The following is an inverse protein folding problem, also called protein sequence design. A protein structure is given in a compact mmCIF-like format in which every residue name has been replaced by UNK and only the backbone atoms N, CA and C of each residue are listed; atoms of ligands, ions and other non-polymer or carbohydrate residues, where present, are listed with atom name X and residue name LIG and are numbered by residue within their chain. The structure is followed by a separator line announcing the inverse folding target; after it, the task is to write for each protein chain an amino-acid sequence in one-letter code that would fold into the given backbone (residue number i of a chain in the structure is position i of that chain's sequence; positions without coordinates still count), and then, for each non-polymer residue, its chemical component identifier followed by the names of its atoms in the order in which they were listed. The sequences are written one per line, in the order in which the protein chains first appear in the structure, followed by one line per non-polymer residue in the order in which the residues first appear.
data_IF_796277126606
#
_entry.id   IF_796277126606
#
_cell.length_a   1.000
_cell.length_b   1.000
_cell.length_c   1.000
_cell.angle_alpha   90.00
_cell.angle_beta   90.00
_cell.angle_gamma   90.00
#
_symmetry.space_group_name_H-M   'P 1'
#
loop_
_entity.id
_entity.type
_entity.pdbx_description
1 polymer ?
#
# COMPACT_ATOMS: atom_id res chain seq x y z
N UNK A 1 -14.98 2.65 -6.36
CA UNK A 1 -15.84 2.30 -5.70
C UNK A 1 -15.37 2.10 -3.75
N UNK A 2 -16.69 2.32 -3.16
CA UNK A 2 -16.67 2.24 -1.48
C UNK A 2 -15.64 1.33 -1.71
N UNK A 3 -15.07 1.46 -0.33
CA UNK A 3 -13.99 0.40 -0.07
C UNK A 3 -14.90 -0.21 1.51
N UNK A 4 -14.38 0.10 3.00
CA UNK A 4 -15.03 -0.19 3.86
C UNK A 4 -14.05 0.88 5.16
N UNK A 5 -14.67 0.41 6.21
CA UNK A 5 -13.89 0.70 7.22
C UNK A 5 -12.73 -0.33 7.36
N UNK A 6 -12.19 0.06 8.21
CA UNK A 6 -11.05 -0.53 9.30
C UNK A 6 -10.76 -0.34 10.83
N UNK A 7 -11.66 -0.94 11.11
CA UNK A 7 -11.98 -0.83 12.46
C UNK A 7 -10.39 -0.81 13.29
N UNK A 8 -9.69 -1.85 13.26
CA UNK A 8 -8.38 -1.49 13.67
C UNK A 8 -7.24 -0.58 13.65
N UNK A 9 -7.17 0.52 12.35
CA UNK A 9 -6.54 1.44 12.13
C UNK A 9 -7.59 2.87 12.03
N UNK A 10 -8.71 2.46 12.37
CA UNK A 10 -9.30 3.72 12.58
C UNK A 10 -9.62 4.88 11.53
N UNK A 11 -9.71 3.99 10.23
CA UNK A 11 -9.28 4.55 8.87
C UNK A 11 -11.02 3.65 8.09
N UNK A 12 -10.87 4.95 6.98
CA UNK A 12 -11.95 4.60 5.75
C UNK A 12 -11.39 4.59 4.76
N UNK A 13 -11.88 3.70 3.50
CA UNK A 13 -10.96 3.71 2.00
C UNK A 13 -12.17 4.32 1.08
N UNK A 14 -11.83 4.22 -0.29
CA UNK A 14 -12.32 4.02 -1.74
C UNK A 14 -11.31 3.66 -2.48
N UNK A 15 -11.69 2.48 -3.25
CA UNK A 15 -10.62 1.33 -3.94
C UNK A 15 -11.16 2.06 -4.96
N UNK A 16 -10.15 2.01 -5.92
CA UNK A 16 -9.98 2.08 -7.65
C UNK A 16 -8.83 0.72 -8.40
N UNK A 17 -9.86 -0.35 -8.28
CA UNK A 17 -9.79 -1.38 -8.72
C UNK A 17 -8.74 -1.24 -10.17
N UNK A 18 -7.18 -1.78 -10.79
CA UNK A 18 -6.68 -2.02 -12.01
C UNK A 18 -6.60 -3.00 -12.20
N UNK A 19 -5.71 -3.46 -13.29
CA UNK A 19 -5.37 -4.57 -14.16
C UNK A 19 -4.44 -5.02 -13.17
N UNK A 20 -3.99 -6.18 -13.51
CA UNK A 20 -3.07 -7.19 -13.05
C UNK A 20 -2.75 -7.11 -11.26
N UNK A 21 -4.07 -7.44 -10.83
CA UNK A 21 -4.39 -7.47 -9.41
C UNK A 21 -3.79 -6.53 -8.70
N UNK A 22 -3.86 -5.13 -9.18
CA UNK A 22 -3.31 -4.28 -8.77
C UNK A 22 -4.49 -3.08 -8.25
N UNK A 23 -4.41 -2.45 -7.41
CA UNK A 23 -5.53 -1.40 -6.99
C UNK A 23 -4.37 0.19 -6.66
N UNK A 24 -5.59 0.73 -6.90
CA UNK A 24 -5.42 2.42 -5.74
C UNK A 24 -5.95 2.78 -4.85
N UNK A 25 -5.38 3.12 -3.57
CA UNK A 25 -6.53 3.19 -2.10
C UNK A 25 -6.09 4.63 -2.17
N UNK A 26 -7.47 5.24 -1.85
CA UNK A 26 -7.71 6.31 -1.36
C UNK A 26 -8.16 6.41 -0.01
N UNK A 27 -7.41 6.87 1.19
CA UNK A 27 -7.67 6.60 3.01
C UNK A 27 -7.82 7.47 3.00
N UNK A 28 -8.83 7.62 4.49
CA UNK A 28 -8.96 8.87 5.23
C UNK A 28 -8.96 8.45 7.03
N UNK A 29 -8.32 9.10 7.25
CA UNK A 29 -8.32 8.87 8.82
C UNK A 29 -9.99 9.23 9.20
N UNK A 30 -10.39 8.30 10.53
CA UNK A 30 -11.76 8.51 11.21
C UNK A 30 -11.05 9.36 12.27
N UNK A 31 -12.14 10.12 13.31
CA UNK A 31 -12.01 10.47 14.63
C UNK A 31 -12.06 9.42 15.16
N UNK A 32 -11.52 8.64 15.47
CA UNK A 32 -11.35 6.92 16.61
C UNK A 32 -10.04 6.75 17.06
N UNK A 33 -10.33 6.52 18.49
CA UNK A 33 -9.11 6.02 19.16
C UNK A 33 -8.08 5.11 18.42
N UNK A 34 -8.41 4.16 17.58
CA UNK A 34 -7.70 3.46 17.24
C UNK A 34 -6.71 4.22 15.75
N UNK A 35 -7.10 5.10 15.21
CA UNK A 35 -5.81 6.13 14.26
C UNK A 35 -5.24 6.32 15.14
N UNK A 36 -5.29 7.11 16.57
CA UNK A 36 -4.28 7.66 17.01
C UNK A 36 -2.98 6.39 17.81
N UNK A 37 -3.40 5.37 18.17
CA UNK A 37 -2.19 3.89 18.53
C UNK A 37 -1.77 3.16 17.65
N UNK A 38 -2.84 3.10 16.14
CA UNK A 38 -1.94 1.95 14.94
C UNK A 38 -1.48 2.98 14.34
N UNK A 39 -0.27 2.10 13.84
CA UNK A 39 0.58 3.14 12.93
C UNK A 39 0.11 2.81 11.55
N UNK A 40 -0.90 2.55 11.19
CA UNK A 40 -1.26 2.63 9.74
C UNK A 40 -2.35 4.05 9.80
N UNK A 41 -3.48 3.76 10.57
CA UNK A 41 -3.74 4.85 11.36
C UNK A 41 -3.11 6.29 11.74
N UNK A 42 -1.78 6.35 12.27
CA UNK A 42 -0.83 7.40 12.40
C UNK A 42 -0.50 7.93 11.38
N UNK A 43 -0.26 6.61 10.36
CA UNK A 43 0.78 7.40 9.09
C UNK A 43 -0.76 8.12 7.94
N UNK A 44 -1.46 7.46 7.68
CA UNK A 44 -2.77 8.41 7.55
C UNK A 44 -3.36 9.39 8.05
N UNK A 45 -3.23 9.89 9.29
CA UNK A 45 -3.55 10.86 10.11
C UNK A 45 -2.36 11.95 9.96
N UNK A 46 -1.21 11.62 9.81
CA UNK A 46 -0.04 12.63 9.37
C UNK A 46 0.02 12.90 7.99
N UNK A 47 -0.42 12.35 7.07
CA UNK A 47 -0.46 12.88 5.67
C UNK A 47 -1.48 13.66 5.30
N UNK A 48 -2.55 12.98 6.01
CA UNK A 48 -4.03 14.14 5.95
C UNK A 48 -3.49 15.32 6.46
N UNK A 49 -2.80 15.70 7.67
CA UNK A 49 -2.68 16.82 8.07
C UNK A 49 -1.40 17.49 7.04
N UNK A 50 -0.82 17.22 6.66
CA UNK A 50 0.13 17.65 5.53
C UNK A 50 -0.57 18.02 4.40
N UNK A 51 -1.63 18.32 4.23
CA UNK A 51 -2.82 18.37 3.36
C UNK A 51 -3.06 17.36 2.03
N UNK A 52 -2.48 15.93 2.70
CA UNK A 52 -2.51 14.70 1.45
C UNK A 52 -1.59 14.69 0.80
N UNK A 53 -2.26 13.26 -0.21
CA UNK A 53 -1.31 13.00 -1.29
C UNK A 53 -0.70 12.02 -1.39
N UNK A 54 0.28 11.36 -1.68
CA UNK A 54 0.74 10.19 -1.55
C UNK A 54 1.27 9.52 -0.38
N UNK A 55 0.66 8.92 0.33
CA UNK A 55 1.61 8.06 1.63
C UNK A 55 2.46 7.13 1.51
N UNK A 56 2.43 6.36 0.72
CA UNK A 56 3.22 4.90 0.61
C UNK A 56 2.89 4.19 -0.28
N UNK A 57 3.09 2.83 -0.22
CA UNK A 57 2.91 1.45 -1.23
C UNK A 57 2.93 0.57 -0.52
N UNK A 58 2.53 -0.91 -1.07
CA UNK A 58 1.99 -2.06 -0.13
C UNK A 58 2.88 -2.98 -1.50
N UNK A 59 3.62 -3.93 -0.82
CA UNK A 59 4.03 -5.44 -1.97
C UNK A 59 2.76 -6.33 -1.17
N UNK A 60 1.99 -7.22 -2.27
CA UNK A 60 1.74 -7.99 -1.39
C UNK A 60 2.62 -9.92 -1.34
N UNK A 61 2.65 -10.53 -0.78
CA UNK A 61 3.89 -11.73 -0.76
C UNK A 61 2.87 -12.76 -0.36
N UNK A 62 3.54 -13.69 -0.35
CA UNK A 62 2.71 -15.22 -0.12
C UNK A 62 3.55 -15.59 1.34
N UNK A 63 4.30 -15.51 1.71
CA UNK A 63 5.32 -15.21 2.79
C UNK A 63 5.92 -14.12 3.88
N UNK A 64 5.36 -14.18 4.91
CA UNK A 64 5.96 -12.81 5.72
C UNK A 64 6.65 -13.35 6.30
N UNK A 65 7.10 -14.39 6.35
CA UNK A 65 8.23 -15.24 8.06
C UNK A 65 9.96 -14.16 7.46
N UNK A 66 10.15 -14.24 5.95
CA UNK A 66 11.62 -13.51 6.28
C UNK A 66 12.07 -12.18 6.37
N UNK A 67 10.16 -11.11 6.05
CA UNK A 67 10.35 -10.04 6.74
C UNK A 67 10.55 -10.00 7.87
N UNK A 68 9.69 -10.74 8.93
CA UNK A 68 9.33 -10.84 10.69
C UNK A 68 10.61 -11.09 11.14
N UNK A 69 11.68 -11.92 10.71
CA UNK A 69 12.71 -12.33 11.10
C UNK A 69 13.47 -11.39 10.64
N UNK A 70 13.80 -10.22 9.53
CA UNK A 70 14.47 -9.26 8.98
C UNK A 70 14.18 -7.93 10.17
N UNK A 71 12.64 -7.69 10.56
CA UNK A 71 12.68 -6.88 11.20
C UNK A 71 12.71 -7.05 12.54
N UNK A 72 12.24 -7.84 13.08
CA UNK A 72 12.74 -8.62 14.72
C UNK A 72 11.21 -8.48 15.12
N UNK A 73 10.56 -8.67 14.71
CA UNK A 73 8.87 -8.49 15.16
C UNK A 73 7.64 -8.92 14.31
N UNK A 74 7.05 -9.58 14.77
CA UNK A 74 5.82 -10.12 13.98
C UNK A 74 4.78 -9.45 13.32
N UNK A 75 3.90 -9.71 12.27
CA UNK A 75 3.29 -9.25 11.35
C UNK A 75 1.53 -9.09 12.27
N UNK A 76 1.24 -8.10 12.51
CA UNK A 76 0.10 -7.67 12.85
C UNK A 76 -1.22 -7.77 11.73
N UNK A 77 -2.51 -8.49 12.74
CA UNK A 77 -3.80 -8.70 11.86
C UNK A 77 -4.33 -7.45 11.08
N UNK A 78 -4.63 -7.37 10.34
CA UNK A 78 -5.51 -6.37 9.42
C UNK A 78 -6.69 -6.79 8.54
N UNK A 79 -7.79 -6.10 8.95
CA UNK A 79 -9.28 -6.05 8.74
C UNK A 79 -9.84 -5.07 8.01
N UNK A 80 -10.65 -5.65 6.61
CA UNK A 80 -11.88 -4.70 6.10
C UNK A 80 -13.22 -4.91 6.44
N UNK A 81 -14.26 -4.47 6.54
CA UNK A 81 -15.29 -4.54 6.71
C UNK A 81 -16.40 -4.19 5.90
N UNK A 82 -17.17 -5.38 4.84
CA UNK A 82 -17.81 -4.02 3.86
C UNK A 82 -19.02 -4.09 4.46
N UNK A 83 -20.32 -3.34 3.53
CA UNK A 83 -21.46 -2.76 4.24
C UNK A 83 -22.43 -3.74 4.33
N UNK A 84 -22.49 -5.00 3.14
CA UNK A 84 -23.07 -6.06 3.05
C UNK A 84 -22.38 -7.34 4.26
N UNK A 85 -21.77 -6.68 5.14
CA UNK A 85 -21.06 -8.04 6.54
C UNK A 85 -20.16 -8.88 6.28
N UNK A 86 -19.43 -9.10 4.51
CA UNK A 86 -18.53 -9.55 4.50
C UNK A 86 -16.85 -9.37 5.12
N UNK A 87 -16.15 -9.82 5.16
CA UNK A 87 -14.71 -9.69 5.99
C UNK A 87 -13.80 -10.07 5.13
N UNK A 88 -12.43 -8.97 4.76
CA UNK A 88 -11.19 -9.66 4.43
C UNK A 88 -10.23 -9.27 5.53
N UNK A 89 -9.40 -10.25 5.80
CA UNK A 89 -8.35 -10.01 6.34
C UNK A 89 -6.94 -10.44 6.12
N UNK A 90 -6.24 -9.86 6.64
CA UNK A 90 -5.07 -10.12 6.32
C UNK A 90 -3.95 -9.87 7.56
N UNK A 91 -2.97 -10.29 6.97
CA UNK A 91 -1.37 -10.05 8.03
C UNK A 91 -0.60 -8.74 7.50
N UNK A 92 -0.15 -7.77 8.08
CA UNK A 92 1.17 -6.66 7.12
C UNK A 92 2.50 -6.35 8.41
N UNK A 93 3.50 -6.04 7.72
CA UNK A 93 4.60 -5.63 8.98
C UNK A 93 5.16 -4.67 7.57
N UNK A 94 6.00 -3.61 8.23
CA UNK A 94 6.85 -2.39 7.78
C UNK A 94 6.23 -1.06 7.66
N UNK A 95 5.16 -0.78 8.55
CA UNK A 95 4.23 0.69 8.69
C UNK A 95 5.42 1.39 9.15
N UNK A 96 5.95 0.92 10.31
CA UNK A 96 6.70 1.97 10.77
C UNK A 96 8.18 1.98 9.98
N UNK A 97 8.51 1.32 8.79
CA UNK A 97 9.76 1.63 7.96
C UNK A 97 9.17 2.86 7.03
N UNK A 98 7.74 2.23 6.74
CA UNK A 98 7.41 3.10 5.75
C UNK A 98 7.04 4.67 6.29
N UNK A 99 6.60 4.83 7.82
CA UNK A 99 6.72 6.33 8.44
C UNK A 99 8.12 6.77 8.63
N UNK A 100 9.11 6.23 8.90
CA UNK A 100 10.31 6.34 9.28
C UNK A 100 11.37 6.68 7.80
N UNK A 101 10.74 5.81 6.36
CA UNK A 101 11.67 6.00 5.18
C UNK A 101 10.09 5.76 4.18
N UNK A 102 9.88 6.70 3.95
CA UNK A 102 8.98 6.67 3.27
C UNK A 102 8.89 6.20 1.53
N UNK A 103 10.07 5.70 1.06
CA UNK A 103 10.59 5.33 0.10
C UNK A 103 10.51 3.56 0.26
N UNK A 104 10.12 2.88 1.23
CA UNK A 104 9.88 1.46 1.31
C UNK A 104 8.72 1.45 1.43
N UNK A 105 8.00 0.24 1.01
CA UNK A 105 6.98 -0.34 1.02
C UNK A 105 6.60 -0.88 2.50
N UNK A 106 5.07 -0.98 2.98
CA UNK A 106 5.25 -2.19 3.47
C UNK A 106 4.51 -3.56 3.09
N UNK A 107 4.22 -4.90 3.89
CA UNK A 107 4.14 -5.91 3.44
C UNK A 107 2.51 -6.19 3.74
N UNK A 108 2.16 -7.17 2.87
CA UNK A 108 1.14 -7.49 3.56
C UNK A 108 0.83 -9.14 3.19
N UNK A 109 0.41 -9.96 3.76
CA UNK A 109 0.00 -11.29 2.86
C UNK A 109 -1.77 -11.20 2.75
N UNK A 110 -2.28 -11.76 2.25
CA UNK A 110 -3.87 -11.96 2.20
C UNK A 110 -3.75 -13.06 2.90
N UNK A 111 -5.15 -13.43 3.80
CA UNK A 111 -5.44 -15.00 4.41
C UNK A 111 -6.35 -15.79 3.82
N UNK A 112 -6.22 -17.30 3.87
CA UNK A 112 -6.70 -17.80 2.76
C UNK A 112 -8.05 -18.05 2.79
N UNK A 113 -8.62 -18.14 1.72
CA UNK A 113 -10.63 -18.35 1.53
C UNK A 113 -11.40 -16.49 1.50
N UNK A 114 -9.72 -15.46 1.47
CA UNK A 114 -10.73 -14.12 1.15
C UNK A 114 -10.45 -13.87 -0.09
N UNK A 115 -10.02 -14.46 -1.41
CA UNK A 115 -9.06 -14.22 -2.15
C UNK A 115 -10.30 -13.48 -3.39
N UNK A 116 -11.43 -13.67 -3.26
CA UNK A 116 -12.58 -13.16 -3.98
C UNK A 116 -13.36 -11.89 -3.49
N UNK A 117 -12.38 -11.54 -2.29
CA UNK A 117 -12.76 -9.99 -1.74
C UNK A 117 -11.83 -9.27 -1.99
N UNK A 118 -10.85 -9.95 -2.66
CA UNK A 118 -9.44 -8.63 -3.33
C UNK A 118 -9.61 -7.69 -3.62
N UNK A 119 -9.22 -6.15 -3.48
CA UNK A 119 -9.71 -5.30 -3.78
C UNK A 119 -9.62 -4.76 -5.27
N UNK A 120 -8.37 -5.21 -6.16
CA UNK A 120 -8.83 -5.54 -7.71
C UNK A 120 -9.86 -6.41 -8.55
N UNK A 121 -10.42 -7.38 -7.56
CA UNK A 121 -11.72 -7.93 -7.79
C UNK A 121 -13.20 -7.58 -7.96
N UNK A 122 -13.11 -6.61 -7.17
CA UNK A 122 -14.42 -6.11 -6.92
C UNK A 122 -14.69 -5.32 -8.16
N UNK A 123 -14.24 -4.41 -9.04
CA UNK A 123 -14.65 -4.26 -10.02
C UNK A 123 -13.57 -4.87 -11.42
N UNK A 124 -14.21 -5.06 -12.54
CA UNK A 124 -13.17 -4.83 -13.72
C UNK A 124 -12.22 -3.59 -13.72
N UNK A 125 -11.10 -3.85 -13.78
CA UNK A 125 -9.91 -2.58 -13.76
C UNK A 125 -9.95 -2.21 -15.41
N UNK A 126 -10.03 -1.07 -15.31
CA UNK A 126 -10.04 -0.31 -16.78
C UNK A 126 -8.59 0.08 -16.98
N UNK A 127 -8.01 0.16 -16.13
CA UNK A 127 -6.42 0.93 -16.65
C UNK A 127 -5.17 -0.28 -15.59
N UNK A 128 -3.97 0.34 -15.90
CA UNK A 128 -3.00 -0.30 -15.33
C UNK A 128 -2.05 0.95 -14.44
N UNK A 129 -1.13 0.21 -13.88
CA UNK A 129 -0.04 1.12 -13.27
C UNK A 129 1.08 0.67 -14.53
N UNK A 130 1.58 2.00 -14.77
CA UNK A 130 2.48 1.62 -15.79
C UNK A 130 3.59 2.31 -15.67
N UNK A 131 3.69 3.26 -14.53
CA UNK A 131 5.48 4.25 -13.74
C UNK A 131 5.15 4.55 -12.50
N UNK A 132 5.89 4.19 -11.72
CA UNK A 132 6.25 5.16 -10.30
C UNK A 132 7.31 5.81 -10.39
N UNK A 133 7.24 7.01 -10.08
CA UNK A 133 8.47 7.87 -9.20
C UNK A 133 8.73 7.92 -7.65
N UNK A 134 9.83 7.99 -7.72
CA UNK A 134 10.12 7.71 -6.28
C UNK A 134 11.53 8.04 -5.98
N UNK A 135 11.01 9.39 -4.41
CA UNK A 135 12.34 10.15 -4.61
C UNK A 135 13.47 8.92 -3.30
N UNK A 136 14.13 8.60 -3.44
CA UNK A 136 15.21 7.80 -2.87
C UNK A 136 16.06 6.82 -4.00
N UNK A 137 16.49 5.27 -2.67
CA UNK A 137 17.58 4.79 -3.61
C UNK A 137 17.10 3.52 -3.98
N UNK A 138 17.11 2.86 -4.92
CA UNK A 138 16.72 2.00 -5.64
C UNK A 138 17.28 0.23 -5.17
N UNK A 139 18.76 0.51 -4.46
CA UNK A 139 18.74 -0.18 -3.32
C UNK A 139 18.99 -0.10 -1.88
N UNK A 140 18.27 0.78 -1.40
CA UNK A 140 17.56 0.90 -0.23
C UNK A 140 16.06 -0.09 -0.31
N UNK A 141 15.82 0.33 -1.27
CA UNK A 141 13.87 -0.47 -1.26
C UNK A 141 14.25 -2.12 -1.62
N UNK A 142 15.40 -2.39 -3.07
CA UNK A 142 15.97 -3.84 -3.01
C UNK A 142 16.49 -4.55 -1.47
N UNK A 143 17.05 -3.69 -0.97
CA UNK A 143 17.44 -4.53 0.63
C UNK A 143 16.31 -5.24 1.55
N UNK A 144 15.42 -3.71 1.24
CA UNK A 144 14.46 -3.34 1.84
C UNK A 144 13.31 -4.60 1.48
N UNK A 145 12.97 -5.65 0.50
CA UNK A 145 12.32 -6.41 0.17
C UNK A 145 13.15 -7.70 -0.38
N UNK A 146 14.14 -7.80 0.22
CA UNK A 146 15.08 -8.88 0.48
C UNK A 146 16.10 -9.46 -0.31
N UNK A 147 15.98 -8.00 -1.33
CA UNK A 147 17.01 -8.28 -2.23
C UNK A 147 16.70 -9.09 -3.66
N UNK A 148 15.66 -9.28 -3.94
CA UNK A 148 14.81 -9.91 -5.37
C UNK A 148 15.73 -9.54 -6.63
N UNK A 149 15.73 -11.11 -7.10
CA UNK A 149 16.44 -11.08 -8.90
C UNK A 149 15.43 -10.05 -9.61
N UNK A 150 14.30 -10.24 -9.30
CA UNK A 150 13.00 -9.33 -10.09
C UNK A 150 12.44 -8.29 -9.62
N UNK A 151 12.33 -7.44 -10.43
CA UNK A 151 11.22 -6.09 -9.74
C UNK A 151 10.14 -6.57 -9.05
N UNK A 152 9.68 -6.12 -7.64
CA UNK A 152 8.87 -6.67 -7.12
C UNK A 152 7.56 -5.76 -7.57
N UNK A 153 7.81 -4.93 -8.51
CA UNK A 153 6.87 -3.94 -9.07
C UNK A 153 6.19 -5.19 -10.62
N UNK A 154 6.79 -6.18 -10.39
CA UNK A 154 6.87 -6.40 -12.23
C UNK A 154 7.00 -5.59 -13.35
N UNK A 155 6.06 -5.53 -14.29
CA UNK A 155 6.31 -4.70 -15.51
C UNK A 155 6.19 -3.03 -15.08
N UNK A 156 5.60 -2.68 -13.83
CA UNK A 156 5.29 -0.94 -13.77
C UNK A 156 7.23 -0.60 -13.15
N UNK A 157 7.50 0.39 -14.50
CA UNK A 157 8.08 0.92 -14.45
C UNK A 157 8.70 1.80 -13.58
N UNK A 158 9.73 1.92 -13.00
CA UNK A 158 10.21 2.52 -11.62
C UNK A 158 11.36 3.34 -11.89
N UNK A 159 11.14 4.88 -11.49
CA UNK A 159 11.97 6.04 -12.03
C UNK A 159 12.49 6.35 -10.90
N UNK A 160 13.71 6.43 -10.43
CA UNK A 160 14.58 6.85 -9.18
C UNK A 160 15.30 8.13 -9.41
N UNK A 161 14.52 9.43 -8.68
CA UNK A 161 14.81 10.66 -7.83
C UNK A 161 15.52 10.88 -7.20
N UNK A 162 15.54 12.17 -6.97
CA UNK A 162 16.00 12.77 -6.07
C UNK A 162 16.93 12.19 -4.23
N UNK A 163 17.82 11.67 -4.92
CA UNK A 163 17.92 10.71 -3.65
C UNK A 163 18.62 11.30 -2.49
N UNK A 164 18.91 12.76 -2.78
CA UNK A 164 18.64 13.38 -0.67
C UNK A 164 18.01 14.51 -1.00
N UNK A 165 16.49 14.23 -1.45
CA UNK A 165 15.47 14.82 -1.18
C UNK A 165 14.75 14.15 -0.28
N UNK A 166 13.54 14.69 0.52
CA UNK A 166 12.48 13.87 1.37
C UNK A 166 11.85 12.40 0.74
N UNK A 167 12.76 11.41 0.92
CA UNK A 167 12.09 10.21 0.25
C UNK A 167 10.41 9.56 -0.13
N UNK A 168 10.41 8.98 -0.80
CA UNK A 168 8.59 8.45 -1.17
C UNK A 168 8.02 8.97 -2.90
N UNK A 169 6.81 8.80 -2.54
CA UNK A 169 6.48 8.30 -3.77
C UNK A 169 6.23 10.03 -4.17
N UNK A 170 6.49 10.82 -5.61
CA UNK A 170 6.58 11.57 -6.46
C UNK A 170 5.71 11.42 -6.98
N UNK A 171 5.43 10.82 -7.79
CA UNK A 171 4.04 10.43 -8.85
C UNK A 171 3.62 9.06 -9.35
N UNK A 172 2.43 8.74 -10.00
CA UNK A 172 2.48 7.21 -10.10
C UNK A 172 1.55 7.65 -11.57
N UNK A 173 1.69 6.93 -12.67
CA UNK A 173 1.29 6.88 -13.72
C UNK A 173 0.50 5.95 -14.36
N UNK A 174 -0.94 6.07 -14.37
CA UNK A 174 -1.50 5.27 -14.97
C UNK A 174 -2.10 5.24 -16.36
N UNK A 175 -2.11 4.10 -17.30
CA UNK A 175 -2.88 4.15 -18.25
C UNK A 175 -3.83 3.43 -18.41
N UNK A 176 -4.79 4.81 -18.95
CA UNK A 176 -6.63 4.64 -18.82
C UNK A 176 -6.88 4.59 -20.60
N UNK A 177 -7.91 3.93 -20.86
CA UNK A 177 -8.59 4.50 -21.80
C UNK A 177 -8.38 5.92 -22.71
N UNK A 178 -8.31 6.61 -21.68
CA UNK A 178 -8.19 8.13 -22.32
C UNK A 178 -6.73 8.11 -22.73
N UNK A 179 -6.20 7.63 -22.83
CA UNK A 179 -4.53 7.92 -22.09
C UNK A 179 -3.96 8.00 -21.18
N UNK A 180 -2.32 8.03 -20.70
CA UNK A 180 -1.72 7.92 -19.79
C UNK A 180 -2.58 9.43 -18.66
N UNK A 181 -2.49 8.98 -17.28
CA UNK A 181 -2.72 10.06 -16.41
C UNK A 181 -1.72 9.50 -15.16
N UNK A 182 -1.09 10.89 -15.39
CA UNK A 182 0.48 10.91 -14.01
C UNK A 182 -0.54 12.00 -12.69
N UNK A 183 -0.50 11.22 -11.63
CA UNK A 183 -1.11 11.22 -10.06
C UNK A 183 0.04 12.00 -9.47
#
# INVERSE_FOLDING_TARGET
MKGGIHPRFGTRNVIFPLQNDQYLEVVEVLNHPASDKAPFGQAVRARSEMGGGWMGWCVAVDDLAPFEERLGRESVPGNRKFPDGQELTWRQIGIHGLIADPQVPYMLRWDDGTADLHPSKALAGKGSISAISIAGSRDRVREWLGSPEQSPLGNVEVDWQAPSGTPGILSVTFDTPSGPVTL
#
